data_IF_214091996173
#
_entry.id   IF_214091996173
#
_cell.length_a   1.000
_cell.length_b   1.000
_cell.length_c   1.000
_cell.angle_alpha   90.00
_cell.angle_beta   90.00
_cell.angle_gamma   90.00
#
_symmetry.space_group_name_H-M   'P 1'
#
loop_
_entity.id
_entity.type
_entity.pdbx_description
1 polymer ?
#
# COMPACT_ATOMS: atom_id res chain seq x y z
N UNK A 1 7.81 -21.61 1.70
CA UNK A 1 7.24 -19.86 1.29
C UNK A 1 8.00 -19.32 0.10
N UNK A 2 7.64 -18.93 -0.56
CA UNK A 2 8.14 -18.04 -1.61
C UNK A 2 9.18 -16.88 -1.02
N UNK A 3 10.64 -16.60 -1.24
CA UNK A 3 10.98 -15.39 -0.68
C UNK A 3 10.98 -14.41 -1.66
N UNK A 4 10.18 -13.51 -0.89
CA UNK A 4 9.61 -12.38 -1.17
C UNK A 4 10.67 -11.40 -1.76
N UNK A 5 10.18 -10.40 -3.00
CA UNK A 5 11.34 -9.61 -3.64
C UNK A 5 11.50 -8.56 -2.56
N UNK A 6 13.04 -8.35 -2.37
CA UNK A 6 13.74 -7.15 -1.45
C UNK A 6 13.63 -6.32 -2.45
N UNK A 7 13.08 -5.14 -1.48
CA UNK A 7 13.55 -3.78 -2.40
C UNK A 7 14.46 -3.07 -2.18
N UNK A 8 15.10 -2.57 -3.34
CA UNK A 8 15.92 -1.41 -2.92
C UNK A 8 16.42 -0.47 -1.84
N UNK A 9 17.51 -0.35 -1.01
CA UNK A 9 17.43 0.78 -0.18
C UNK A 9 17.53 1.72 -1.13
N UNK A 10 16.66 2.78 0.18
CA UNK A 10 16.47 4.50 -0.52
C UNK A 10 18.35 4.74 -0.64
N UNK A 11 19.49 4.45 0.17
CA UNK A 11 20.42 4.66 -0.02
C UNK A 11 21.20 4.33 -1.51
N UNK A 12 20.84 3.40 -2.34
CA UNK A 12 21.15 3.33 -3.31
C UNK A 12 20.44 3.52 -4.39
N UNK A 13 19.05 3.89 -4.19
CA UNK A 13 18.02 4.91 -5.18
C UNK A 13 18.70 6.13 -5.06
N UNK A 14 19.42 6.71 -4.34
CA UNK A 14 19.92 8.09 -3.94
C UNK A 14 21.23 8.10 -4.98
N UNK A 15 22.12 7.26 -4.49
CA UNK A 15 22.66 6.99 -5.71
C UNK A 15 23.02 6.82 -7.16
N UNK A 16 22.07 6.04 -7.56
CA UNK A 16 21.14 5.81 -8.91
C UNK A 16 20.94 7.21 -9.44
N UNK A 17 20.17 8.53 -8.85
CA UNK A 17 19.78 9.44 -8.93
C UNK A 17 20.87 10.52 -9.06
N UNK A 18 21.91 10.38 -8.51
CA UNK A 18 23.30 10.85 -8.08
C UNK A 18 23.82 10.60 -9.74
N UNK A 19 24.21 9.59 -9.84
CA UNK A 19 24.67 8.89 -11.05
C UNK A 19 24.00 9.57 -12.36
N UNK A 20 22.72 9.94 -12.61
CA UNK A 20 22.24 9.90 -13.62
C UNK A 20 22.29 11.34 -13.83
N UNK A 21 22.08 12.33 -12.82
CA UNK A 21 22.32 13.59 -13.14
C UNK A 21 23.30 13.93 -13.39
N UNK A 22 24.76 13.50 -12.94
CA UNK A 22 26.04 13.23 -13.57
C UNK A 22 26.17 12.91 -15.49
N UNK A 23 25.17 12.83 -16.00
CA UNK A 23 24.80 12.09 -17.40
C UNK A 23 25.34 10.82 -17.70
N UNK A 24 25.76 10.38 -16.69
CA UNK A 24 25.65 8.98 -16.79
C UNK A 24 24.98 7.86 -17.38
N UNK A 25 25.45 6.38 -18.26
CA UNK A 25 24.25 6.27 -19.01
C UNK A 25 23.90 5.06 -18.08
N UNK A 26 22.54 4.19 -18.28
CA UNK A 26 22.31 3.25 -17.34
C UNK A 26 22.74 1.89 -17.06
N UNK A 27 23.31 1.57 -18.62
CA UNK A 27 24.23 0.55 -18.38
C UNK A 27 25.63 1.00 -17.24
N UNK A 28 26.61 2.35 -17.18
CA UNK A 28 27.63 2.22 -16.15
C UNK A 28 27.00 2.39 -14.55
N UNK A 29 25.86 2.94 -14.68
CA UNK A 29 25.38 3.34 -13.15
C UNK A 29 24.68 1.42 -12.95
N UNK A 30 24.19 0.70 -13.53
CA UNK A 30 23.83 -0.40 -13.20
C UNK A 30 25.34 -1.56 -12.46
N UNK A 31 26.41 -1.33 -13.26
CA UNK A 31 27.91 -1.74 -12.95
C UNK A 31 28.22 -1.13 -11.63
N UNK A 32 28.12 0.33 -11.73
CA UNK A 32 28.38 0.81 -10.25
C UNK A 32 27.99 0.55 -9.06
N UNK A 33 26.74 0.52 -9.52
CA UNK A 33 25.11 -0.03 -8.01
C UNK A 33 25.55 -1.41 -8.01
N UNK A 34 25.95 -2.21 -8.70
CA UNK A 34 26.20 -4.04 -8.73
C UNK A 34 24.57 -4.45 -8.65
N UNK A 35 23.55 -3.64 -9.71
CA UNK A 35 22.35 -4.01 -9.79
C UNK A 35 22.16 -4.67 -11.76
N UNK A 36 20.94 -4.86 -11.62
CA UNK A 36 20.49 -5.19 -13.11
C UNK A 36 20.19 -4.10 -13.84
N UNK A 37 20.44 -4.00 -14.85
CA UNK A 37 19.82 -2.86 -15.88
C UNK A 37 18.41 -2.51 -15.43
N UNK A 38 17.71 -3.43 -15.48
CA UNK A 38 16.31 -3.21 -15.69
C UNK A 38 15.83 -2.97 -14.23
N UNK A 39 16.87 -2.99 -13.22
CA UNK A 39 16.20 -2.34 -11.79
C UNK A 39 16.48 -0.86 -11.93
N UNK A 40 17.72 -0.82 -12.14
CA UNK A 40 18.45 0.85 -12.27
C UNK A 40 16.84 1.72 -13.55
N UNK A 41 16.63 1.07 -14.95
CA UNK A 41 16.11 2.19 -15.32
C UNK A 41 14.74 1.77 -14.59
N UNK A 42 14.21 0.97 -14.30
CA UNK A 42 13.01 1.50 -13.39
C UNK A 42 12.65 1.94 -12.37
N UNK A 43 14.10 2.23 -11.15
CA UNK A 43 14.01 3.60 -10.32
C UNK A 43 14.18 4.71 -11.20
N UNK A 44 15.28 5.10 -12.11
CA UNK A 44 14.89 6.05 -12.97
C UNK A 44 13.54 6.49 -13.08
N UNK A 45 13.12 5.69 -14.48
CA UNK A 45 11.70 5.95 -14.44
C UNK A 45 10.64 6.29 -13.36
N UNK A 46 10.82 5.91 -12.84
CA UNK A 46 10.04 6.14 -11.44
C UNK A 46 10.35 7.40 -10.84
N UNK A 47 11.53 8.07 -10.67
CA UNK A 47 12.52 9.13 -10.01
C UNK A 47 11.63 10.06 -11.22
N UNK A 48 11.66 10.19 -12.52
CA UNK A 48 10.66 11.03 -13.76
C UNK A 48 9.66 11.58 -13.06
N UNK A 49 8.80 10.15 -13.16
CA UNK A 49 7.00 10.04 -12.85
C UNK A 49 7.08 10.61 -12.11
N UNK A 50 7.10 10.15 -10.85
CA UNK A 50 6.71 11.03 -9.08
C UNK A 50 7.91 11.76 -8.13
N UNK A 51 8.90 12.21 -8.99
CA UNK A 51 9.69 13.07 -8.06
C UNK A 51 10.04 11.66 -6.79
N UNK A 52 9.84 10.83 -6.55
CA UNK A 52 9.88 10.10 -5.23
C UNK A 52 11.48 9.07 -5.10
N UNK A 53 11.70 9.38 -4.46
CA UNK A 53 13.35 8.24 -3.93
C UNK A 53 12.51 7.22 -3.28
N UNK A 54 11.92 7.41 -2.45
CA UNK A 54 11.76 6.31 -1.31
C UNK A 54 10.83 4.63 -2.11
N UNK A 55 10.71 3.87 -1.37
CA UNK A 55 9.71 3.34 -1.68
C UNK A 55 8.40 2.86 -1.47
N UNK A 56 7.23 3.30 -2.23
CA UNK A 56 5.99 3.38 -1.96
C UNK A 56 5.79 2.21 -0.60
N UNK A 57 4.76 2.51 0.51
CA UNK A 57 4.22 1.69 1.23
C UNK A 57 3.66 0.62 0.57
N UNK A 58 3.84 -0.36 0.77
CA UNK A 58 3.11 -2.03 0.27
C UNK A 58 1.85 -1.32 0.55
N UNK A 59 0.67 -1.37 -0.52
CA UNK A 59 -0.89 -1.51 -0.26
C UNK A 59 -0.82 -2.91 -0.32
N UNK A 60 -1.69 -3.81 0.77
CA UNK A 60 -2.38 -4.65 0.82
C UNK A 60 -3.56 -3.91 0.33
N UNK A 61 -4.51 -5.70 0.30
CA UNK A 61 -6.11 -5.44 -0.03
C UNK A 61 -6.66 -4.29 0.59
N UNK A 62 -7.70 -3.84 -0.15
CA UNK A 62 -8.53 -2.28 0.30
C UNK A 62 -9.48 -3.23 0.92
N UNK A 63 -9.49 -2.31 1.96
CA UNK A 63 -11.01 -2.96 3.04
C UNK A 63 -11.93 -2.74 2.58
N UNK A 64 -13.25 -3.71 2.81
CA UNK A 64 -14.04 -3.85 2.06
C UNK A 64 -15.41 -2.54 3.38
N UNK A 65 -15.21 -2.34 4.16
CA UNK A 65 -15.65 -1.36 4.69
C UNK A 65 -14.96 0.55 4.75
N UNK A 66 -15.70 0.77 4.09
CA UNK A 66 -15.23 2.66 4.68
C UNK A 66 -14.91 3.13 5.92
N UNK A 67 -14.76 4.30 6.10
CA UNK A 67 -14.46 5.12 7.71
C UNK A 67 -15.48 5.27 8.23
N UNK A 68 -16.48 5.32 7.56
CA UNK A 68 -18.02 6.09 7.52
C UNK A 68 -18.76 4.65 7.83
N UNK A 69 -18.94 3.40 7.40
CA UNK A 69 -19.42 2.12 7.65
C UNK A 69 -18.89 1.75 9.04
N UNK A 70 -17.52 1.53 9.33
CA UNK A 70 -16.84 1.55 10.45
C UNK A 70 -17.17 2.03 11.81
N UNK A 71 -17.35 3.87 11.61
CA UNK A 71 -17.92 4.38 12.52
C UNK A 71 -19.57 4.35 12.63
N UNK A 72 -20.33 3.84 11.71
CA UNK A 72 -21.78 3.56 12.20
C UNK A 72 -21.82 2.17 12.87
N UNK A 73 -20.93 0.93 13.07
CA UNK A 73 -20.90 0.01 13.20
C UNK A 73 -20.41 0.39 15.00
N UNK A 74 -19.49 1.29 15.05
CA UNK A 74 -18.68 1.36 16.36
C UNK A 74 -20.06 2.54 17.00
N UNK A 75 -20.45 3.03 16.84
CA UNK A 75 -21.31 3.99 17.57
C UNK A 75 -22.34 3.10 17.77
N UNK A 76 -23.42 1.96 16.95
CA UNK A 76 -24.33 0.81 17.58
C UNK A 76 -23.53 0.46 19.23
N UNK A 77 -22.58 -0.10 19.22
CA UNK A 77 -22.13 -0.63 19.94
C UNK A 77 -21.86 -0.04 21.40
N UNK A 78 -21.48 1.35 21.08
CA UNK A 78 -21.18 2.63 22.00
C UNK A 78 -22.40 2.79 22.72
N UNK A 79 -23.60 3.02 22.14
CA UNK A 79 -25.02 3.24 22.41
C UNK A 79 -25.52 2.30 23.30
N UNK A 80 -25.08 0.71 22.74
CA UNK A 80 -25.85 -0.65 23.54
C UNK A 80 -24.31 -1.65 23.21
N UNK A 81 -23.58 -1.69 24.29
CA UNK A 81 -22.84 -2.74 24.09
C UNK A 81 -22.91 -4.23 24.65
N UNK A 82 -24.13 -4.34 24.50
CA UNK A 82 -24.50 -5.64 24.69
C UNK A 82 -25.32 -5.87 23.27
N UNK A 83 -25.42 -5.14 22.07
CA UNK A 83 -26.11 -5.24 20.84
C UNK A 83 -25.40 -6.79 20.42
N UNK A 84 -26.05 -7.68 20.10
CA UNK A 84 -25.44 -8.61 18.95
C UNK A 84 -25.03 -8.10 17.65
N UNK A 85 -23.76 -8.80 17.26
CA UNK A 85 -23.13 -8.21 15.86
C UNK A 85 -24.35 -8.57 14.75
N UNK A 86 -24.80 -9.75 14.96
CA UNK A 86 -26.19 -10.23 14.24
C UNK A 86 -26.65 -9.27 13.41
N UNK A 87 -27.57 -8.42 14.73
CA UNK A 87 -28.44 -7.64 14.47
C UNK A 87 -27.64 -5.98 13.94
N UNK A 88 -26.62 -5.93 14.29
CA UNK A 88 -25.96 -4.58 13.69
C UNK A 88 -25.87 -4.91 11.83
N UNK A 89 -25.31 -6.33 11.66
CA UNK A 89 -25.26 -6.71 10.24
C UNK A 89 -26.31 -6.35 9.23
N UNK A 90 -27.43 -6.72 10.03
CA UNK A 90 -28.97 -6.52 9.54
C UNK A 90 -28.47 -5.37 9.21
N UNK A 91 -29.12 -4.35 10.14
CA UNK A 91 -29.47 -3.31 10.26
C UNK A 91 -28.47 -2.20 9.26
N UNK A 92 -26.91 -3.28 9.37
CA UNK A 92 -25.74 -2.39 7.99
C UNK A 92 -26.48 -2.45 6.63
N UNK A 93 -26.72 -3.74 6.54
CA UNK A 93 -27.47 -4.29 5.03
C UNK A 93 -28.70 -3.29 4.39
N UNK A 94 -29.56 -3.15 5.55
CA UNK A 94 -30.32 -2.26 4.90
C UNK A 94 -30.22 -0.77 4.56
N UNK A 95 -29.22 -0.20 5.39
CA UNK A 95 -29.21 1.29 5.39
C UNK A 95 -27.67 1.47 3.86
N UNK A 96 -26.83 0.56 3.97
CA UNK A 96 -25.73 0.73 2.85
C UNK A 96 -25.78 -0.74 2.05
N UNK A 97 -25.06 -0.15 0.36
CA UNK A 97 -25.12 -0.77 -0.41
C UNK A 97 -23.96 -2.25 -0.40
N UNK A 98 -23.41 -1.60 0.66
CA UNK A 98 -22.62 -3.05 0.72
C UNK A 98 -22.95 -4.38 1.83
N UNK A 99 -22.91 -4.88 1.47
CA UNK A 99 -23.33 -6.36 2.24
C UNK A 99 -22.23 -7.20 3.25
N UNK A 100 -22.25 -7.10 4.49
CA UNK A 100 -21.54 -7.20 5.65
C UNK A 100 -21.87 -8.98 6.43
N UNK A 101 -21.19 -9.77 6.85
CA UNK A 101 -21.28 -11.03 7.31
C UNK A 101 -21.25 -10.41 8.98
N UNK A 102 -21.88 -11.15 9.85
CA UNK A 102 -21.79 -10.85 11.23
C UNK A 102 -20.24 -11.39 11.58
N UNK A 103 -19.57 -11.84 11.15
CA UNK A 103 -17.90 -11.96 10.91
C UNK A 103 -17.41 -10.94 10.92
N UNK A 104 -17.71 -10.08 10.26
CA UNK A 104 -16.95 -8.73 8.95
C UNK A 104 -17.52 -7.96 10.69
N UNK A 105 -18.26 -7.88 11.56
CA UNK A 105 -18.66 -6.95 12.62
C UNK A 105 -17.92 -7.38 13.94
N UNK A 106 -18.13 -8.60 14.28
CA UNK A 106 -17.09 -8.99 15.45
C UNK A 106 -15.67 -8.81 15.91
#
# INVERSE_FOLDING_TARGET
MARGHKETTISIRKLITFHHSSVKSVRNIAKLVNLSHSTVQYVLKRFKEENWIENKVRKGRPAKLTKRDQRFIIRKFVKNPRLSALKVSAEFNEKFSTSVSPETVR
#
